data_IF_979876959005
#
_entry.id   IF_979876959005
#
_cell.length_a   1.000
_cell.length_b   1.000
_cell.length_c   1.000
_cell.angle_alpha   90.00
_cell.angle_beta   90.00
_cell.angle_gamma   90.00
#
_symmetry.space_group_name_H-M   'P 1'
#
loop_
_entity.id
_entity.type
_entity.pdbx_description
1 polymer ?
#
# COMPACT_ATOMS: atom_id res chain seq x y z
N UNK A 1 -19.21 24.18 -4.11
CA UNK A 1 -20.00 22.90 -4.66
C UNK A 1 -21.19 22.36 -4.10
N UNK A 2 -21.67 21.85 -5.73
CA UNK A 2 -22.78 21.36 -5.26
C UNK A 2 -22.65 19.94 -3.79
N UNK A 3 -23.01 20.15 -3.18
CA UNK A 3 -23.10 18.28 -1.96
C UNK A 3 -23.07 17.44 -2.88
N UNK A 4 -21.89 16.49 -3.03
CA UNK A 4 -22.20 15.31 -3.84
C UNK A 4 -22.33 14.73 -2.28
N UNK A 5 -23.99 14.21 -2.19
CA UNK A 5 -24.17 12.96 -1.51
C UNK A 5 -23.72 11.72 -1.66
N UNK A 6 -22.50 11.47 -1.95
CA UNK A 6 -21.68 10.43 -2.33
C UNK A 6 -21.71 9.14 -0.87
N UNK A 7 -22.70 8.69 -1.38
CA UNK A 7 -22.64 6.80 -0.05
C UNK A 7 -20.97 6.51 -0.58
N UNK A 8 -20.60 7.10 -0.21
CA UNK A 8 -18.75 6.26 -0.60
C UNK A 8 -18.03 6.66 1.22
N UNK A 9 -17.89 5.07 1.22
CA UNK A 9 -16.53 4.71 2.50
C UNK A 9 -15.08 4.44 2.38
N UNK A 10 -14.49 5.37 2.32
CA UNK A 10 -12.94 4.99 2.24
C UNK A 10 -12.81 4.08 3.46
N UNK A 11 -12.42 2.79 3.13
CA UNK A 11 -11.94 1.55 4.20
C UNK A 11 -10.09 1.60 3.80
N UNK A 12 -9.45 2.25 4.84
CA UNK A 12 -8.40 2.34 5.21
C UNK A 12 -7.15 1.48 5.83
N UNK A 13 -6.37 0.29 5.37
CA UNK A 13 -6.47 -0.71 6.42
C UNK A 13 -4.87 -0.41 6.51
N UNK A 14 -4.36 0.00 8.00
CA UNK A 14 -3.14 0.80 8.76
C UNK A 14 -3.60 1.88 9.87
N UNK A 15 -2.97 2.29 10.55
CA UNK A 15 -3.40 2.83 11.26
C UNK A 15 -2.33 4.15 11.43
N UNK A 16 -1.83 4.11 10.64
CA UNK A 16 0.15 5.36 10.77
C UNK A 16 -0.04 6.32 10.29
N UNK A 17 0.87 7.24 9.97
CA UNK A 17 0.69 8.78 9.43
C UNK A 17 -0.30 8.49 7.60
N UNK A 18 0.59 7.42 7.12
CA UNK A 18 -0.46 7.02 5.76
C UNK A 18 -1.31 7.17 5.79
N UNK A 19 -1.86 6.38 6.37
CA UNK A 19 -3.52 6.05 6.85
C UNK A 19 -4.39 7.44 6.95
N UNK A 20 -3.45 8.50 8.52
CA UNK A 20 -4.37 9.68 8.24
C UNK A 20 -4.01 10.73 7.01
N UNK A 21 -2.88 10.35 6.77
CA UNK A 21 -2.87 11.57 5.28
C UNK A 21 -4.05 11.15 4.29
N UNK A 22 -4.10 9.37 3.66
CA UNK A 22 -5.04 9.36 2.57
C UNK A 22 -6.85 9.95 3.54
N UNK A 23 -6.95 9.47 4.45
CA UNK A 23 -8.10 9.97 4.98
C UNK A 23 -8.20 11.18 5.09
N UNK A 24 -7.42 11.97 5.23
CA UNK A 24 -7.49 13.66 4.85
C UNK A 24 -7.61 14.13 4.05
N UNK A 25 -6.82 13.48 2.77
CA UNK A 25 -7.02 13.83 1.32
C UNK A 25 -8.31 13.76 1.07
N UNK A 26 -9.18 12.33 1.65
CA UNK A 26 -10.47 12.22 0.99
C UNK A 26 -11.70 12.70 2.00
N UNK A 27 -10.82 13.56 2.72
CA UNK A 27 -11.75 15.03 3.99
C UNK A 27 -11.95 15.88 3.02
N UNK A 28 -10.95 16.17 2.66
CA UNK A 28 -10.51 17.81 1.99
C UNK A 28 -11.17 17.94 0.58
N UNK A 29 -11.09 16.66 -0.17
CA UNK A 29 -11.46 16.79 -1.28
C UNK A 29 -12.91 16.48 -1.51
N UNK A 30 -13.56 15.72 -0.86
CA UNK A 30 -15.19 15.13 -0.48
C UNK A 30 -15.72 15.34 0.74
N UNK A 31 -15.31 15.43 1.50
CA UNK A 31 -16.24 15.89 3.04
C UNK A 31 -16.24 14.45 3.63
N UNK A 32 -15.63 13.46 3.34
CA UNK A 32 -15.73 11.77 3.63
C UNK A 32 -14.89 11.96 4.94
N UNK A 33 -15.63 10.61 5.38
CA UNK A 33 -15.09 10.24 6.94
C UNK A 33 -14.57 8.85 6.88
N UNK A 34 -13.15 8.55 6.81
CA UNK A 34 -12.89 7.28 6.23
C UNK A 34 -12.56 6.56 7.44
N UNK A 35 -12.99 5.33 7.42
CA UNK A 35 -13.16 4.07 8.53
C UNK A 35 -11.88 3.30 8.06
N UNK A 36 -10.96 3.77 9.09
CA UNK A 36 -9.40 2.72 9.23
C UNK A 36 -9.27 1.73 10.12
N UNK A 37 -9.02 0.31 9.62
CA UNK A 37 -8.36 -0.78 10.51
C UNK A 37 -7.24 -1.32 10.57
N UNK A 38 -6.75 -1.33 11.97
CA UNK A 38 -5.25 -1.56 12.90
C UNK A 38 -4.97 -2.43 13.63
N UNK A 39 -3.79 -3.00 13.88
CA UNK A 39 -3.83 -3.78 14.91
C UNK A 39 -3.69 -3.23 15.90
N UNK A 40 -3.42 -1.85 16.23
CA UNK A 40 -3.43 -0.52 16.96
C UNK A 40 -3.57 0.84 16.51
N UNK A 41 -3.96 1.63 17.39
CA UNK A 41 -4.36 2.72 17.10
C UNK A 41 -2.93 3.60 17.41
N UNK A 42 -2.60 4.80 16.46
CA UNK A 42 -1.77 5.61 17.28
C UNK A 42 -2.80 6.81 17.07
N UNK A 43 -1.67 8.06 18.11
CA UNK A 43 -2.66 9.40 18.61
C UNK A 43 -3.33 9.57 17.33
N UNK A 44 -2.71 9.46 16.21
CA UNK A 44 -3.28 10.92 15.00
C UNK A 44 -4.55 9.96 13.96
N UNK A 45 -4.81 8.77 14.50
CA UNK A 45 -5.84 8.05 13.51
C UNK A 45 -6.85 8.09 14.85
N UNK A 46 -6.26 7.46 16.21
CA UNK A 46 -7.09 7.79 16.99
C UNK A 46 -7.96 8.68 17.44
N UNK A 47 -7.38 9.89 17.48
CA UNK A 47 -8.30 10.98 17.97
C UNK A 47 -8.50 12.09 17.31
N UNK A 48 -9.09 12.25 15.79
CA UNK A 48 -9.53 12.85 14.79
C UNK A 48 -10.91 12.33 14.42
N UNK A 49 -11.28 13.63 13.55
CA UNK A 49 -13.22 13.89 13.15
C UNK A 49 -13.36 13.00 12.23
N UNK A 50 -11.86 12.68 11.34
CA UNK A 50 -11.86 12.17 9.78
C UNK A 50 -11.82 10.78 9.59
N UNK A 51 -11.50 10.19 10.73
CA UNK A 51 -11.23 8.57 10.88
C UNK A 51 -11.83 7.92 11.90
N UNK A 52 -12.76 7.41 11.77
CA UNK A 52 -13.16 6.44 12.59
C UNK A 52 -12.84 4.62 12.89
N UNK A 53 -11.48 4.74 13.63
CA UNK A 53 -10.40 3.21 13.81
C UNK A 53 -11.63 2.38 14.58
N UNK A 54 -11.12 1.25 13.79
CA UNK A 54 -11.36 -0.34 13.94
C UNK A 54 -10.42 -0.83 14.79
N UNK A 55 -9.99 -1.31 16.04
CA UNK A 55 -8.85 -2.18 16.30
C UNK A 55 -9.64 -3.50 15.70
N UNK A 56 -8.74 -4.45 14.72
CA UNK A 56 -8.25 -5.69 14.45
C UNK A 56 -7.03 -6.20 15.13
N UNK A 57 -7.31 -7.44 16.07
CA UNK A 57 -6.10 -8.16 16.51
C UNK A 57 -5.40 -8.57 15.27
N UNK A 58 -4.32 -8.71 14.75
CA UNK A 58 -3.79 -9.94 14.00
C UNK A 58 -4.33 -9.95 12.72
N UNK A 59 -4.88 -8.23 12.11
CA UNK A 59 -5.36 -7.99 10.56
C UNK A 59 -4.30 -8.47 9.61
N UNK A 60 -2.89 -8.84 9.97
CA UNK A 60 -2.39 -9.11 8.58
C UNK A 60 -1.98 -10.28 8.37
N UNK A 61 -2.71 -11.42 9.66
CA UNK A 61 -3.00 -12.39 8.64
C UNK A 61 -4.46 -13.00 7.70
N UNK A 62 -4.14 -13.95 6.48
CA UNK A 62 -5.27 -13.76 5.79
C UNK A 62 -6.52 -13.85 6.33
N UNK A 63 -6.61 -14.84 7.06
CA UNK A 63 -7.96 -14.99 8.12
C UNK A 63 -8.49 -14.20 8.60
N UNK A 64 -8.09 -13.52 9.44
CA UNK A 64 -8.53 -12.38 9.95
C UNK A 64 -8.78 -10.75 9.39
N UNK A 65 -8.01 -10.97 7.93
CA UNK A 65 -8.25 -9.46 6.88
C UNK A 65 -9.48 -9.83 6.66
N UNK A 66 -9.73 -11.51 5.55
CA UNK A 66 -10.71 -11.57 4.99
C UNK A 66 -12.34 -11.49 6.12
N UNK A 67 -12.19 -12.17 7.53
CA UNK A 67 -13.24 -11.80 8.07
C UNK A 67 -13.62 -10.57 8.17
N UNK A 68 -12.51 -9.91 8.47
CA UNK A 68 -12.98 -7.68 8.88
C UNK A 68 -13.41 -7.34 7.84
N UNK A 69 -12.51 -7.68 6.60
CA UNK A 69 -13.32 -7.05 4.93
C UNK A 69 -14.61 -7.68 4.89
N UNK A 70 -15.15 -8.71 5.16
CA UNK A 70 -17.05 -9.27 4.89
C UNK A 70 -17.44 -9.19 6.03
N UNK A 71 -17.15 -8.91 7.14
CA UNK A 71 -17.69 -8.28 8.53
C UNK A 71 -17.99 -6.51 7.92
N UNK A 72 -17.06 -6.01 7.77
CA UNK A 72 -16.92 -4.47 7.29
C UNK A 72 -18.52 -3.98 6.41
N UNK A 73 -17.84 -5.22 5.24
CA UNK A 73 -18.83 -4.84 3.60
C UNK A 73 -20.47 -5.54 4.40
N UNK A 74 -20.65 -6.37 5.47
CA UNK A 74 -22.26 -6.80 5.49
C UNK A 74 -22.46 -5.60 6.10
N UNK A 75 -21.55 -4.91 7.09
CA UNK A 75 -22.51 -3.82 8.14
C UNK A 75 -22.47 -2.57 6.92
N UNK A 76 -22.11 -2.37 6.25
CA UNK A 76 -22.66 -1.10 4.76
C UNK A 76 -22.78 -1.40 3.41
N UNK A 77 -23.91 -2.31 3.77
CA UNK A 77 -24.37 -3.17 1.93
C UNK A 77 -24.74 -2.41 1.43
N UNK A 78 -25.57 -1.48 1.44
CA UNK A 78 -25.80 -0.08 0.82
C UNK A 78 -24.88 0.83 0.35
N UNK A 79 -23.44 0.60 0.93
CA UNK A 79 -22.59 2.07 0.10
C UNK A 79 -21.54 1.27 -0.89
N UNK A 80 -20.98 2.34 -1.37
CA UNK A 80 -19.94 2.13 -2.37
C UNK A 80 -18.44 2.24 -0.82
N UNK A 81 -17.71 1.14 -1.06
CA UNK A 81 -16.53 0.73 -0.13
C UNK A 81 -16.05 1.06 -1.82
N UNK A 82 -14.55 1.76 -0.74
CA UNK A 82 -13.24 1.95 -1.03
C UNK A 82 -11.97 1.36 -0.61
N UNK A 83 -11.41 0.47 -0.85
CA UNK A 83 -10.29 -0.06 0.01
C UNK A 83 -8.75 0.26 -0.51
N UNK A 84 -8.13 0.72 0.76
CA UNK A 84 -6.69 1.27 0.13
C UNK A 84 -5.60 0.88 1.67
N UNK A 85 -5.04 -0.47 1.30
CA UNK A 85 -3.74 -0.46 1.81
C UNK A 85 -2.69 0.48 2.50
N UNK A 86 -2.39 1.40 3.73
CA UNK A 86 -1.90 2.37 4.04
C UNK A 86 0.17 1.68 4.03
N UNK A 87 -0.05 0.70 3.98
CA UNK A 87 1.79 -0.22 3.84
C UNK A 87 1.66 -1.11 3.12
N UNK A 88 2.89 -1.18 2.93
CA UNK A 88 3.23 -2.20 1.57
C UNK A 88 2.82 -3.29 2.19
N UNK A 89 2.53 -4.20 3.07
CA UNK A 89 1.76 -5.40 3.66
C UNK A 89 0.36 -5.29 3.03
N UNK A 90 -0.14 -4.77 3.68
CA UNK A 90 -1.88 -3.94 3.89
C UNK A 90 -2.57 -4.03 2.18
N UNK A 91 -1.25 -3.29 1.43
CA UNK A 91 -1.76 -3.15 0.13
C UNK A 91 -1.86 -5.11 -0.97
N UNK A 92 -0.65 -5.27 -0.05
CA UNK A 92 -0.23 -6.70 -0.94
C UNK A 92 -1.42 -7.35 -0.34
N UNK A 93 -1.63 -7.18 0.82
CA UNK A 93 -2.67 -8.41 1.53
C UNK A 93 -4.15 -8.02 0.53
N UNK A 94 -4.10 -6.69 -0.11
CA UNK A 94 -5.82 -6.54 -0.90
C UNK A 94 -5.70 -6.96 -2.21
N UNK A 95 -4.18 -6.47 -2.67
CA UNK A 95 -4.21 -7.00 -3.92
C UNK A 95 -4.27 -8.44 -4.22
N UNK A 96 -3.78 -9.61 -3.28
CA UNK A 96 -3.70 -10.65 -3.15
C UNK A 96 -5.42 -11.55 -3.15
N UNK A 97 -5.97 -10.57 -2.32
CA UNK A 97 -7.47 -10.86 -1.78
C UNK A 97 -8.23 -10.14 -2.93
N UNK A 98 -7.92 -9.74 -3.88
CA UNK A 98 -8.90 -9.10 -4.98
C UNK A 98 -9.97 -9.51 -5.29
N UNK A 99 -9.88 -10.62 -5.92
CA UNK A 99 -11.07 -11.77 -6.46
C UNK A 99 -12.36 -11.67 -5.50
N UNK A 100 -11.96 -11.92 -4.63
CA UNK A 100 -13.39 -12.66 -3.46
C UNK A 100 -13.60 -11.14 -3.08
N UNK A 101 -12.71 -9.76 -2.68
CA UNK A 101 -13.19 -8.58 -2.59
C UNK A 101 -13.73 -7.72 -3.66
N UNK A 102 -14.00 -7.60 -4.82
CA UNK A 102 -13.99 -6.58 -5.65
C UNK A 102 -15.54 -7.09 -5.82
N UNK A 103 -16.39 -7.71 -5.87
CA UNK A 103 -17.50 -7.78 -5.87
C UNK A 103 -18.19 -6.75 -4.74
N UNK A 104 -17.50 -6.71 -3.59
CA UNK A 104 -18.11 -5.63 -2.58
C UNK A 104 -17.20 -3.88 -2.33
N UNK A 105 -15.88 -4.01 -2.44
CA UNK A 105 -14.89 -3.25 -2.55
C UNK A 105 -14.24 -2.63 -4.00
N UNK A 106 -14.32 -1.35 -4.38
CA UNK A 106 -13.29 -1.14 -5.24
C UNK A 106 -11.59 -1.01 -4.54
N UNK A 107 -11.06 -1.55 -5.10
CA UNK A 107 -9.81 -1.66 -4.76
C UNK A 107 -8.62 -1.20 -5.61
N UNK A 108 -8.07 0.08 -5.95
CA UNK A 108 -7.49 0.60 -6.78
C UNK A 108 -5.58 0.19 -7.20
N UNK A 109 -5.74 -0.75 -6.97
CA UNK A 109 -4.37 -1.32 -7.48
C UNK A 109 -4.14 -2.44 -8.91
N UNK A 110 -2.79 -2.03 -8.90
CA UNK A 110 -2.43 -3.45 -9.87
C UNK A 110 -2.56 -5.03 -9.59
N UNK A 111 -2.59 -5.40 -10.90
CA UNK A 111 -2.81 -7.06 -10.48
C UNK A 111 -1.30 -7.70 -9.73
N UNK A 112 -1.63 -8.72 -9.16
CA UNK A 112 -0.66 -9.43 -8.08
C UNK A 112 0.74 -9.50 -9.01
N UNK A 113 0.36 -10.23 -10.22
CA UNK A 113 1.47 -10.54 -11.55
C UNK A 113 2.68 -9.47 -11.77
N UNK A 114 1.51 -8.28 -11.51
CA UNK A 114 2.75 -6.90 -12.07
C UNK A 114 3.05 -6.76 -10.51
N UNK A 115 2.77 -6.33 -9.71
CA UNK A 115 2.91 -5.88 -8.28
C UNK A 115 4.51 -6.77 -7.81
N UNK A 116 4.26 -7.86 -8.25
CA UNK A 116 5.44 -9.10 -8.00
C UNK A 116 6.68 -8.41 -8.99
N UNK A 117 6.81 -8.40 -10.33
CA UNK A 117 8.13 -7.35 -10.64
C UNK A 117 8.14 -5.95 -10.66
N UNK A 118 7.29 -5.38 -9.67
CA UNK A 118 6.98 -4.41 -9.56
C UNK A 118 7.89 -3.76 -8.04
N UNK A 119 7.66 -4.56 -7.66
CA UNK A 119 8.74 -4.38 -5.65
C UNK A 119 9.92 -4.99 -5.88
N UNK A 120 9.76 -5.95 -6.36
CA UNK A 120 11.91 -6.38 -6.26
C UNK A 120 12.26 -5.30 -7.18
N UNK A 121 13.19 -4.76 -6.80
CA UNK A 121 13.97 -3.54 -6.97
C UNK A 121 14.92 -3.78 -8.47
N UNK A 122 15.19 -5.42 -8.91
CA UNK A 122 16.22 -5.90 -9.99
C UNK A 122 14.92 -6.18 -11.15
N UNK A 123 14.04 -6.25 -10.52
CA UNK A 123 12.94 -6.29 -11.78
C UNK A 123 12.58 -5.38 -12.34
N UNK A 124 12.35 -4.38 -11.41
CA UNK A 124 11.24 -2.85 -11.59
C UNK A 124 12.73 -2.49 -12.63
N UNK A 125 14.38 -2.51 -12.50
CA UNK A 125 15.05 -1.51 -12.81
C UNK A 125 15.19 -1.82 -14.28
N UNK A 126 14.72 -3.23 -14.32
CA UNK A 126 14.84 -4.33 -16.17
C UNK A 126 13.45 -3.80 -16.75
N UNK A 127 12.41 -3.21 -16.05
CA UNK A 127 11.57 -3.12 -16.61
C UNK A 127 11.21 -2.00 -17.09
N UNK A 128 12.29 -0.73 -16.26
CA UNK A 128 12.22 0.64 -16.30
C UNK A 128 13.45 0.35 -18.03
N UNK A 129 14.21 -0.21 -18.12
CA UNK A 129 15.16 -0.14 -19.15
C UNK A 129 14.18 -0.71 -20.64
N UNK A 130 13.52 -1.61 -20.11
CA UNK A 130 12.36 -2.15 -21.49
C UNK A 130 11.45 -1.32 -21.86
N UNK A 131 11.30 -0.72 -20.74
CA UNK A 131 10.21 0.75 -21.13
C UNK A 131 10.88 2.34 -21.68
N UNK A 132 12.06 2.25 -21.54
CA UNK A 132 12.90 3.01 -21.99
C UNK A 132 12.97 4.87 -20.74
N UNK A 133 11.83 4.08 -19.38
CA UNK A 133 12.00 4.90 -18.33
C UNK A 133 13.37 5.12 -17.73
N UNK A 134 13.35 6.93 -17.55
CA UNK A 134 15.07 7.15 -16.71
C UNK A 134 14.87 7.03 -15.73
N UNK A 135 15.45 6.14 -15.08
CA UNK A 135 16.09 5.44 -13.65
C UNK A 135 17.39 5.86 -13.23
N UNK A 136 17.55 6.22 -11.55
CA UNK A 136 19.23 5.56 -11.31
C UNK A 136 19.99 4.77 -11.92
N UNK A 137 21.13 5.03 -11.95
CA UNK A 137 22.51 3.78 -12.54
C UNK A 137 22.15 2.94 -11.26
N UNK A 138 21.91 2.00 -11.66
CA UNK A 138 21.67 0.84 -10.17
C UNK A 138 22.98 -0.29 -10.72
N UNK A 139 23.61 -0.78 -9.85
CA UNK A 139 23.90 -2.20 -9.70
C UNK A 139 23.73 -2.97 -8.92
N UNK A 140 23.01 -4.19 -9.41
CA UNK A 140 22.41 -5.63 -8.72
C UNK A 140 24.29 -6.76 -8.33
N UNK A 141 23.52 -6.95 -7.14
CA UNK A 141 25.05 -7.31 -6.65
C UNK A 141 23.96 -8.82 -6.31
N UNK A 142 23.76 -10.78 -6.70
CA UNK A 142 23.17 -11.13 -6.04
C UNK A 142 24.14 -12.30 -5.26
N UNK A 143 25.18 -12.10 -4.81
CA UNK A 143 26.12 -12.46 -3.64
C UNK A 143 27.12 -11.65 -3.19
N UNK A 144 26.91 -11.81 -1.55
CA UNK A 144 27.90 -11.41 -0.78
C UNK A 144 29.68 -11.38 -1.36
N UNK A 145 29.79 -12.16 -2.05
CA UNK A 145 30.99 -12.77 -2.78
C UNK A 145 31.48 -11.48 -3.72
N UNK A 146 30.42 -11.12 -4.43
CA UNK A 146 30.39 -9.94 -5.47
C UNK A 146 30.09 -8.56 -4.87
N UNK A 147 30.03 -8.34 -3.69
CA UNK A 147 30.15 -7.30 -3.09
C UNK A 147 31.64 -7.19 -2.67
N UNK A 148 32.22 -8.20 -2.00
CA UNK A 148 33.56 -8.37 -1.20
C UNK A 148 34.55 -7.79 -2.73
N UNK A 149 34.30 -8.28 -3.71
CA UNK A 149 35.14 -8.06 -5.30
C UNK A 149 34.88 -6.88 -5.59
N UNK A 150 34.12 -6.13 -5.16
CA UNK A 150 33.65 -5.07 -5.69
C UNK A 150 34.65 -3.52 -5.37
N UNK A 151 35.24 -3.02 -6.61
CA UNK A 151 36.59 -1.76 -6.11
C UNK A 151 35.75 -0.59 -6.63
N UNK A 152 36.47 0.51 -6.51
CA UNK A 152 35.76 1.91 -6.96
C UNK A 152 35.86 1.69 -8.55
N UNK A 153 36.61 1.44 -9.35
CA UNK A 153 36.94 1.37 -10.55
C UNK A 153 35.54 0.25 -11.02
N UNK A 154 35.39 -0.44 -10.42
CA UNK A 154 34.46 -1.39 -11.13
C UNK A 154 32.78 -0.97 -10.78
N UNK A 155 33.00 0.01 -9.88
CA UNK A 155 31.23 0.07 -9.72
C UNK A 155 30.42 1.17 -10.69
N UNK A 156 31.14 1.88 -11.88
CA UNK A 156 30.98 1.88 -12.91
C UNK A 156 30.07 3.74 -13.13
N UNK A 157 30.32 3.91 -11.51
CA UNK A 157 29.77 5.19 -11.07
C UNK A 157 30.23 6.16 -10.18
N UNK A 158 30.35 7.06 -10.20
CA UNK A 158 30.90 7.93 -9.32
C UNK A 158 30.10 8.38 -7.70
N UNK A 159 30.65 8.31 -6.85
CA UNK A 159 30.13 8.70 -5.26
C UNK A 159 29.49 10.24 -4.88
N UNK A 160 28.13 10.43 -4.68
CA UNK A 160 27.40 9.44 -3.40
C UNK A 160 26.94 8.27 -3.94
N UNK A 161 27.18 7.15 -3.59
CA UNK A 161 26.18 6.04 -3.79
C UNK A 161 25.25 5.46 -2.53
N UNK A 162 24.15 4.99 -2.91
CA UNK A 162 23.05 4.34 -1.99
C UNK A 162 23.04 2.57 -2.16
N UNK A 163 23.43 2.44 -1.22
CA UNK A 163 23.12 0.65 -1.00
C UNK A 163 21.84 0.48 -0.54
N UNK A 164 21.22 -0.72 -0.91
CA UNK A 164 19.72 -0.91 -0.05
C UNK A 164 19.77 -2.34 -0.70
N UNK A 165 19.09 -3.27 0.36
CA UNK A 165 18.68 -4.67 0.07
C UNK A 165 17.59 -4.67 -0.85
N UNK A 166 17.88 -5.34 -1.88
CA UNK A 166 16.90 -6.13 -3.03
C UNK A 166 15.51 -5.98 -2.62
N UNK A 167 15.20 -6.91 -1.37
CA UNK A 167 14.06 -7.29 -0.78
C UNK A 167 13.76 -7.07 0.85
#
# INVERSE_FOLDING_TARGET
>A
MEDLNLNVIPVLIGADQNCYNVARAFHEAYGLVSHAMGRYAIGITQHTSIVKFHRVENLNQDDTFMMAMADFAAKHSDATLIALGCTDEYAALLIRHREELEDRYIIPYIREDLMQKLVDKADFYTMCDKYGIRHPKTMVLDAPAEADALTADKLGFAYPIIVKPSS
#
